data_IF_902233962005
#
_entry.id   IF_902233962005
#
_cell.length_a   1.000
_cell.length_b   1.000
_cell.length_c   1.000
_cell.angle_alpha   90.00
_cell.angle_beta   90.00
_cell.angle_gamma   90.00
#
_symmetry.space_group_name_H-M   'P 1'
#
loop_
_entity.id
_entity.type
_entity.pdbx_description
1 polymer ?
#
# COMPACT_ATOMS: atom_id res chain seq x y z
N UNK A 1 65.64 -27.22 15.48
CA UNK A 1 66.32 -25.48 15.31
C UNK A 1 65.52 -24.81 16.26
N UNK A 2 66.10 -24.58 17.74
CA UNK A 2 66.81 -23.36 18.12
C UNK A 2 66.32 -22.16 18.20
N UNK A 3 65.87 -21.79 19.54
CA UNK A 3 66.25 -20.79 20.62
C UNK A 3 65.41 -19.22 19.74
N UNK A 4 65.16 -18.71 20.82
CA UNK A 4 65.41 -18.58 22.14
C UNK A 4 64.42 -17.63 22.60
N UNK A 5 64.43 -17.47 24.31
CA UNK A 5 63.76 -16.75 25.20
C UNK A 5 65.40 -16.78 26.08
N UNK A 6 65.33 -15.07 26.91
CA UNK A 6 66.24 -14.51 28.10
C UNK A 6 66.95 -14.08 27.20
N UNK A 7 66.75 -12.88 28.43
CA UNK A 7 67.71 -11.87 29.27
C UNK A 7 67.32 -10.73 29.81
N UNK A 8 67.31 -11.20 31.41
CA UNK A 8 68.02 -11.35 32.27
C UNK A 8 68.35 -9.70 33.52
N UNK A 9 67.37 -10.61 34.00
CA UNK A 9 67.98 -8.95 35.57
C UNK A 9 69.38 -9.28 36.01
N UNK A 10 69.87 -7.91 35.78
CA UNK A 10 71.17 -7.48 36.60
C UNK A 10 71.22 -6.33 37.47
N UNK A 11 71.56 -6.52 38.37
CA UNK A 11 72.10 -5.77 39.88
C UNK A 11 73.00 -5.31 39.47
N UNK A 12 72.99 -4.03 39.78
CA UNK A 12 74.77 -3.50 40.08
C UNK A 12 74.33 -2.36 40.92
N UNK A 13 75.26 -2.93 41.81
CA UNK A 13 75.34 -1.68 43.26
C UNK A 13 76.68 -1.30 42.39
N UNK A 14 76.71 0.06 43.24
CA UNK A 14 77.89 0.81 42.92
C UNK A 14 78.12 2.31 43.53
N UNK A 15 78.70 1.95 44.92
CA UNK A 15 79.50 2.52 45.31
C UNK A 15 78.90 4.64 45.89
N UNK A 16 79.03 4.35 47.18
CA UNK A 16 78.65 6.44 47.41
C UNK A 16 80.19 6.87 46.93
N UNK A 17 80.81 7.55 46.48
CA UNK A 17 81.47 8.57 46.96
C UNK A 17 81.09 10.27 47.05
N UNK A 18 80.98 11.14 47.95
CA UNK A 18 81.00 12.40 48.33
C UNK A 18 81.97 13.46 47.38
N UNK A 19 81.56 14.61 46.93
CA UNK A 19 82.04 15.65 47.17
C UNK A 19 81.48 16.30 46.04
N UNK A 20 81.20 17.33 46.20
CA UNK A 20 81.19 19.29 45.71
C UNK A 20 79.90 19.68 44.83
N UNK A 21 79.28 20.30 45.04
CA UNK A 21 78.82 20.99 44.71
C UNK A 21 78.51 21.84 43.06
N UNK A 22 77.80 21.87 42.49
CA UNK A 22 77.96 23.24 40.98
C UNK A 22 76.93 22.29 40.22
N UNK A 23 75.43 23.11 40.30
CA UNK A 23 74.48 23.78 39.39
C UNK A 23 73.08 22.12 38.68
N UNK A 24 72.50 21.85 39.96
CA UNK A 24 71.46 20.94 39.83
C UNK A 24 70.73 21.96 38.12
N UNK A 25 70.73 21.31 37.61
CA UNK A 25 69.37 21.96 36.58
C UNK A 25 68.38 21.12 37.04
N UNK A 26 67.74 21.98 37.43
CA UNK A 26 66.19 21.61 38.12
C UNK A 26 65.33 21.99 37.36
N UNK A 27 65.19 20.28 36.65
CA UNK A 27 63.53 19.89 36.09
C UNK A 27 62.56 19.81 36.78
N UNK A 28 61.70 21.57 36.73
CA UNK A 28 60.47 21.87 37.29
C UNK A 28 59.52 20.71 36.41
N UNK A 29 59.60 20.02 37.52
CA UNK A 29 58.10 18.86 37.03
C UNK A 29 56.78 19.78 36.85
N UNK A 30 56.25 20.31 36.08
CA UNK A 30 55.05 20.71 36.07
C UNK A 30 54.11 19.94 36.13
N UNK A 31 53.38 20.44 37.06
CA UNK A 31 52.21 19.77 37.40
C UNK A 31 50.82 20.00 36.55
N UNK A 32 50.51 18.42 35.90
CA UNK A 32 49.75 18.24 35.14
C UNK A 32 48.07 19.20 35.34
N UNK A 33 48.08 20.19 34.40
CA UNK A 33 46.62 21.17 34.85
C UNK A 33 45.91 19.98 34.09
N UNK A 34 44.51 19.80 34.87
CA UNK A 34 43.17 19.73 34.33
C UNK A 34 42.33 20.63 33.74
N UNK A 35 41.82 20.05 32.90
CA UNK A 35 40.17 21.51 32.52
C UNK A 35 39.35 21.25 33.22
N UNK A 36 38.57 22.03 33.61
CA UNK A 36 37.11 22.52 34.20
C UNK A 36 35.64 22.27 33.60
N UNK A 37 34.79 21.97 33.71
CA UNK A 37 33.76 22.23 33.16
C UNK A 37 33.26 23.55 33.60
N UNK A 38 32.94 24.42 32.13
CA UNK A 38 32.06 25.51 32.71
C UNK A 38 30.81 25.44 31.89
N UNK A 39 30.21 24.20 31.00
CA UNK A 39 29.08 24.17 30.86
C UNK A 39 28.57 22.51 30.56
N UNK A 40 27.37 22.45 31.08
CA UNK A 40 27.14 21.46 31.22
C UNK A 40 25.74 21.00 31.07
N UNK A 41 24.75 20.98 29.12
CA UNK A 41 23.30 20.82 29.40
C UNK A 41 22.57 20.29 28.53
N UNK A 42 21.96 19.48 29.20
CA UNK A 42 20.72 18.55 28.27
C UNK A 42 21.03 19.05 26.61
N UNK A 43 20.20 18.11 25.92
CA UNK A 43 20.48 18.55 24.89
C UNK A 43 19.25 18.70 25.10
N UNK A 44 18.43 19.71 23.69
CA UNK A 44 16.89 19.90 23.86
C UNK A 44 16.59 19.79 22.10
N UNK A 45 16.67 19.56 21.27
CA UNK A 45 16.72 18.70 19.62
C UNK A 45 15.94 17.55 19.91
N UNK A 46 15.06 17.47 18.84
CA UNK A 46 13.93 16.34 18.61
C UNK A 46 15.48 14.67 19.21
N UNK A 47 14.56 13.74 20.12
CA UNK A 47 15.40 12.40 20.59
C UNK A 47 15.50 11.97 19.39
N UNK A 48 14.94 12.21 18.45
CA UNK A 48 14.47 10.92 17.03
C UNK A 48 15.96 11.47 15.96
N UNK A 49 16.45 13.08 15.98
CA UNK A 49 17.03 13.38 14.93
C UNK A 49 18.84 13.62 15.26
N UNK A 50 18.86 12.95 16.57
CA UNK A 50 20.12 13.09 16.82
C UNK A 50 20.65 11.66 17.25
N UNK A 51 20.63 10.80 15.93
CA UNK A 51 21.50 9.54 16.21
C UNK A 51 22.59 9.61 15.59
N UNK A 52 23.78 8.43 16.23
CA UNK A 52 25.30 9.00 16.03
C UNK A 52 25.76 7.91 16.27
N UNK A 53 26.75 7.62 15.76
CA UNK A 53 27.70 6.49 15.51
C UNK A 53 28.81 7.51 15.97
N UNK A 54 29.50 6.35 16.99
CA UNK A 54 31.21 6.57 17.21
C UNK A 54 32.34 6.41 15.96
N UNK A 55 33.36 7.51 15.81
CA UNK A 55 34.43 7.13 14.75
C UNK A 55 35.62 6.13 14.89
N UNK A 56 35.98 6.32 16.40
CA UNK A 56 36.42 5.31 17.05
C UNK A 56 37.94 6.48 17.23
N UNK A 57 38.03 7.46 17.00
CA UNK A 57 39.05 8.32 17.03
C UNK A 57 39.40 8.72 18.58
N UNK A 58 38.20 8.59 19.33
CA UNK A 58 38.14 9.18 20.91
C UNK A 58 38.24 8.17 21.60
N UNK A 59 38.05 7.86 22.82
CA UNK A 59 37.24 7.26 23.64
C UNK A 59 36.49 7.57 24.40
N UNK A 60 35.49 6.83 24.94
CA UNK A 60 34.42 7.26 26.05
C UNK A 60 34.86 7.24 27.18
N UNK A 61 34.56 8.37 27.97
CA UNK A 61 35.14 8.81 29.43
C UNK A 61 33.81 8.13 30.74
N UNK A 62 33.99 8.02 31.61
CA UNK A 62 33.16 8.67 32.68
C UNK A 62 32.61 9.66 33.04
N UNK A 63 33.46 11.02 33.03
CA UNK A 63 33.76 11.95 32.84
C UNK A 63 34.10 12.85 31.71
N UNK A 64 33.95 14.26 30.98
CA UNK A 64 35.12 14.69 29.99
C UNK A 64 36.35 14.42 30.46
N UNK A 65 36.84 13.75 28.98
CA UNK A 65 38.40 12.82 29.15
C UNK A 65 39.50 13.90 29.77
N UNK A 66 39.44 15.37 29.56
CA UNK A 66 40.21 16.24 30.21
C UNK A 66 40.60 16.42 31.71
N UNK A 67 39.57 16.38 32.25
CA UNK A 67 38.97 16.29 33.79
C UNK A 67 40.28 15.82 34.88
N UNK A 68 40.43 15.84 35.93
CA UNK A 68 40.68 15.20 36.68
C UNK A 68 40.12 13.95 37.05
N UNK A 69 40.46 12.80 37.19
CA UNK A 69 39.53 11.25 37.33
C UNK A 69 38.94 10.82 36.41
N UNK A 70 39.12 11.13 35.41
CA UNK A 70 38.36 10.39 34.11
C UNK A 70 38.86 9.27 33.63
N UNK A 71 38.36 7.99 33.74
CA UNK A 71 38.55 6.80 33.71
C UNK A 71 37.95 6.37 32.06
N UNK A 72 38.23 5.42 31.62
CA UNK A 72 37.58 5.05 30.53
C UNK A 72 36.52 3.99 30.42
N UNK A 73 35.83 4.19 29.68
CA UNK A 73 34.63 3.22 29.93
C UNK A 73 34.62 2.56 28.60
N UNK A 74 35.00 3.08 27.44
CA UNK A 74 35.77 2.34 26.16
C UNK A 74 36.62 3.01 25.23
N UNK A 75 37.72 2.06 25.10
CA UNK A 75 39.01 2.47 24.01
C UNK A 75 38.72 3.02 22.78
N UNK A 76 39.78 3.80 22.95
CA UNK A 76 39.73 3.74 20.92
C UNK A 76 39.23 2.51 20.09
N UNK A 77 39.78 1.16 20.29
CA UNK A 77 39.95 0.37 19.70
C UNK A 77 38.40 0.13 19.90
N UNK A 78 38.01 -0.29 21.00
CA UNK A 78 36.20 -0.76 21.59
C UNK A 78 35.33 0.41 21.14
N UNK A 79 35.67 1.65 20.58
CA UNK A 79 35.25 2.47 19.81
C UNK A 79 34.56 2.58 18.27
N UNK A 80 36.30 2.05 17.46
CA UNK A 80 36.18 1.52 16.20
C UNK A 80 35.59 0.11 16.02
N UNK A 81 35.44 -0.32 16.89
CA UNK A 81 34.68 -1.96 16.42
C UNK A 81 33.15 -1.88 16.92
N UNK A 82 32.73 -0.66 17.85
CA UNK A 82 31.12 -0.52 18.00
C UNK A 82 31.02 0.17 16.62
N UNK A 83 31.71 1.37 15.91
CA UNK A 83 31.78 2.14 14.75
C UNK A 83 31.42 1.13 13.92
N UNK A 84 31.70 0.10 13.44
CA UNK A 84 32.33 -0.93 12.10
C UNK A 84 30.67 -1.97 12.76
N UNK A 85 30.07 -2.27 14.01
CA UNK A 85 29.23 -3.27 14.25
C UNK A 85 27.82 -3.06 12.88
N UNK A 86 27.69 -4.36 12.71
CA UNK A 86 26.32 -4.79 12.13
C UNK A 86 25.46 -4.65 12.78
N UNK A 87 25.20 -4.52 13.86
CA UNK A 87 24.47 -4.92 15.59
C UNK A 87 23.88 -2.96 15.52
N UNK A 88 22.73 -2.76 15.71
CA UNK A 88 21.73 -1.44 15.68
C UNK A 88 21.95 -1.61 17.45
N UNK A 89 22.02 -2.50 18.01
CA UNK A 89 22.66 -2.31 19.41
C UNK A 89 23.45 -1.45 20.02
N UNK A 90 24.42 -1.19 18.69
CA UNK A 90 25.81 0.19 18.57
C UNK A 90 25.94 1.04 18.02
N UNK A 91 24.51 1.82 17.76
CA UNK A 91 24.02 2.56 17.68
C UNK A 91 24.07 3.47 18.70
N UNK A 92 24.30 5.21 19.03
CA UNK A 92 24.25 5.81 20.10
C UNK A 92 23.47 7.34 20.10
N UNK A 93 22.93 7.68 21.40
CA UNK A 93 22.26 8.69 21.59
C UNK A 93 22.59 9.71 22.31
N UNK A 94 23.12 11.02 21.72
CA UNK A 94 23.59 12.04 22.85
C UNK A 94 22.61 12.45 23.83
N UNK A 95 22.81 13.18 24.49
CA UNK A 95 21.58 13.40 25.73
C UNK A 95 22.19 14.83 26.45
N UNK A 96 23.07 14.85 26.61
CA UNK A 96 24.12 15.96 26.99
C UNK A 96 25.28 16.43 26.33
N UNK A 97 25.43 17.57 26.96
CA UNK A 97 26.92 18.54 25.70
C UNK A 97 27.48 19.00 27.03
N UNK A 98 28.58 19.52 27.14
CA UNK A 98 29.32 19.71 27.94
C UNK A 98 30.86 20.55 27.37
N UNK A 99 31.05 22.02 27.98
CA UNK A 99 32.44 22.67 27.44
C UNK A 99 33.27 22.59 28.48
N UNK A 100 34.74 22.80 28.40
CA UNK A 100 35.74 23.14 29.23
C UNK A 100 35.83 24.15 28.86
N UNK A 101 36.95 24.41 29.92
CA UNK A 101 37.62 25.85 30.00
C UNK A 101 38.51 26.54 28.68
N UNK A 102 39.00 25.01 28.53
CA UNK A 102 39.91 24.82 26.95
C UNK A 102 39.06 25.26 26.04
N UNK A 103 37.71 25.10 25.96
CA UNK A 103 37.14 25.57 24.55
C UNK A 103 36.86 24.08 24.12
N UNK A 104 36.69 22.90 24.47
CA UNK A 104 36.39 21.60 23.98
C UNK A 104 35.41 21.16 24.16
N UNK A 105 34.54 20.76 23.77
CA UNK A 105 33.40 20.23 23.72
C UNK A 105 33.25 18.75 24.15
N UNK A 106 32.25 17.83 24.83
CA UNK A 106 32.23 17.05 25.13
C UNK A 106 30.63 16.26 25.12
N UNK A 107 30.42 14.62 24.46
CA UNK A 107 28.70 14.76 24.69
C UNK A 107 28.40 13.88 25.17
N UNK A 108 27.80 13.62 26.06
CA UNK A 108 26.98 12.55 26.91
C UNK A 108 26.31 11.30 26.11
N UNK A 109 26.85 10.45 25.68
CA UNK A 109 25.96 9.14 24.98
C UNK A 109 25.56 7.93 25.73
N UNK A 110 24.52 7.27 25.21
CA UNK A 110 24.83 5.83 25.78
C UNK A 110 24.51 5.42 24.21
N UNK A 111 24.51 4.09 23.76
CA UNK A 111 24.43 2.70 23.18
C UNK A 111 22.96 2.43 23.53
N UNK A 112 22.47 2.26 22.16
CA UNK A 112 21.04 1.24 22.03
C UNK A 112 20.89 0.25 22.81
N UNK A 113 21.85 -0.67 23.46
CA UNK A 113 21.48 -1.74 24.80
C UNK A 113 21.63 -1.36 25.81
N UNK A 114 21.92 0.18 25.86
CA UNK A 114 22.25 0.37 27.20
C UNK A 114 23.84 0.40 27.70
N UNK A 115 24.46 -0.73 27.12
CA UNK A 115 25.57 -1.35 27.39
C UNK A 115 27.11 -0.09 27.83
N UNK A 116 26.97 0.33 26.75
CA UNK A 116 28.21 1.72 26.86
C UNK A 116 27.03 3.06 27.10
N UNK A 117 28.29 3.71 28.49
CA UNK A 117 27.73 5.08 28.96
C UNK A 117 28.43 5.99 29.10
N UNK A 118 28.69 7.62 28.61
CA UNK A 118 30.15 7.72 29.08
C UNK A 118 30.06 9.21 28.46
N UNK A 119 31.06 10.15 28.37
CA UNK A 119 31.25 11.51 27.76
C UNK A 119 32.41 11.16 26.81
N UNK A 120 32.18 11.47 25.39
CA UNK A 120 33.30 11.45 24.33
C UNK A 120 33.43 12.85 24.14
N UNK A 121 34.54 12.86 23.15
CA UNK A 121 35.08 14.01 22.39
C UNK A 121 34.27 14.67 21.77
N UNK A 122 33.63 16.15 21.40
CA UNK A 122 33.00 16.66 19.83
C UNK A 122 33.60 17.28 19.64
N UNK A 123 34.83 17.66 19.38
CA UNK A 123 35.27 18.80 18.83
C UNK A 123 35.21 19.99 19.67
N UNK A 124 35.24 21.01 18.92
CA UNK A 124 34.77 22.97 19.74
C UNK A 124 33.83 23.23 19.61
N UNK A 125 33.04 23.06 18.38
CA UNK A 125 31.82 23.36 18.37
C UNK A 125 30.74 22.68 18.72
N UNK A 126 29.34 23.00 19.33
CA UNK A 126 28.09 22.42 20.14
C UNK A 126 27.08 22.35 19.49
N UNK A 127 27.05 23.07 17.74
CA UNK A 127 26.41 23.13 16.43
C UNK A 127 26.69 22.14 16.16
N UNK A 128 27.15 20.68 16.09
CA UNK A 128 27.50 19.61 15.14
C UNK A 128 28.16 18.60 15.57
N UNK A 129 27.64 17.09 15.60
CA UNK A 129 28.24 16.23 15.63
C UNK A 129 29.61 15.89 15.16
N UNK A 130 31.03 16.41 16.29
CA UNK A 130 32.02 15.85 15.58
C UNK A 130 33.12 15.20 16.42
N UNK A 131 34.48 15.21 16.19
CA UNK A 131 35.57 14.44 16.70
C UNK A 131 34.95 12.45 16.96
N UNK A 132 34.63 12.60 17.91
CA UNK A 132 34.51 11.45 18.42
C UNK A 132 33.16 10.78 18.45
N UNK A 133 31.95 11.32 17.53
CA UNK A 133 30.98 10.98 17.34
C UNK A 133 30.56 11.59 15.67
N UNK A 134 29.61 11.10 15.40
CA UNK A 134 29.51 11.56 13.89
C UNK A 134 27.70 11.35 13.58
N UNK A 135 26.65 12.00 12.71
CA UNK A 135 25.10 11.56 12.93
C UNK A 135 25.27 10.36 11.94
N UNK A 136 24.44 9.36 11.91
CA UNK A 136 24.25 8.04 11.73
C UNK A 136 22.52 8.28 11.65
N UNK A 137 22.01 8.01 10.22
CA UNK A 137 20.78 7.38 9.71
C UNK A 137 20.93 6.20 10.13
N UNK A 138 19.75 5.54 11.14
CA UNK A 138 19.92 4.38 11.65
C UNK A 138 18.79 3.53 10.65
N UNK A 139 18.19 4.19 9.57
CA UNK A 139 17.60 3.70 8.83
C UNK A 139 17.87 4.22 7.28
N UNK A 140 17.34 3.66 6.19
CA UNK A 140 17.42 4.19 4.78
C UNK A 140 15.89 3.66 4.29
N UNK A 141 15.80 4.46 3.50
CA UNK A 141 14.06 4.08 3.03
C UNK A 141 14.03 2.86 1.75
N UNK A 142 13.17 2.31 1.66
CA UNK A 142 12.81 0.96 1.29
C UNK A 142 11.32 1.51 0.31
N UNK A 143 11.08 0.62 -0.56
CA UNK A 143 10.02 0.24 -1.60
C UNK A 143 9.04 -0.45 -0.58
N UNK A 144 7.73 -0.03 -0.51
CA UNK A 144 6.60 -0.77 0.09
C UNK A 144 6.03 -1.67 -1.11
N UNK A 145 5.60 -2.66 -0.39
CA UNK A 145 5.01 -3.32 -1.44
C UNK A 145 3.43 -2.51 -1.98
N UNK A 146 3.01 -3.04 -3.02
CA UNK A 146 1.36 -2.97 -3.48
C UNK A 146 0.94 -2.68 -2.43
N UNK A 147 -0.10 -1.63 -2.71
CA UNK A 147 -1.19 -1.40 -1.51
C UNK A 147 -2.37 -2.82 -2.20
N UNK A 148 -2.48 -3.10 -3.31
CA UNK A 148 -3.19 -4.32 -3.03
C UNK A 148 -2.30 -5.31 -2.90
N UNK A 149 -1.04 -5.69 -2.80
CA UNK A 149 -0.72 -6.81 -1.88
C UNK A 149 -0.86 -7.35 -0.85
N UNK A 150 -1.14 -8.43 -0.44
CA UNK A 150 -1.79 -9.11 0.44
C UNK A 150 -0.85 -10.34 1.26
N UNK A 151 -0.98 -9.90 2.62
CA UNK A 151 0.33 -10.72 3.03
C UNK A 151 -0.27 -11.90 4.27
N UNK A 152 0.74 -12.56 4.92
CA UNK A 152 0.10 -13.76 6.44
C UNK A 152 1.49 -13.88 7.12
N UNK A 153 1.27 -13.82 8.30
CA UNK A 153 2.95 -14.18 8.97
C UNK A 153 3.31 -15.64 8.40
N UNK A 154 4.59 -15.46 7.95
CA UNK A 154 5.08 -16.15 7.60
C UNK A 154 5.98 -16.84 9.25
N UNK A 155 6.73 -16.26 10.00
CA UNK A 155 7.25 -16.45 10.97
C UNK A 155 6.34 -17.45 12.37
N UNK A 156 6.94 -17.91 13.18
CA UNK A 156 5.87 -18.40 14.34
C UNK A 156 5.45 -17.30 15.22
N UNK A 157 4.34 -17.96 15.67
CA UNK A 157 3.31 -16.49 16.79
C UNK A 157 3.52 -17.14 18.24
N UNK A 158 3.54 -16.46 18.91
CA UNK A 158 3.29 -16.91 20.57
C UNK A 158 2.32 -16.56 21.37
N UNK A 159 1.77 -17.23 22.16
CA UNK A 159 0.62 -16.98 23.19
C UNK A 159 1.55 -16.31 24.35
N UNK A 160 2.54 -15.89 24.48
CA UNK A 160 3.08 -15.42 25.71
C UNK A 160 4.21 -14.87 25.59
N UNK A 161 4.32 -14.12 23.97
CA UNK A 161 5.84 -13.08 23.47
C UNK A 161 5.41 -12.58 21.97
N UNK A 162 6.08 -11.36 22.02
CA UNK A 162 5.38 -10.67 21.28
C UNK A 162 7.55 -10.61 20.47
N UNK A 163 7.62 -11.09 19.25
CA UNK A 163 9.23 -11.03 18.81
C UNK A 163 8.64 -10.45 17.23
N UNK A 164 7.56 -10.26 16.99
CA UNK A 164 7.02 -10.00 15.23
C UNK A 164 7.09 -8.28 15.15
N UNK A 165 6.18 -7.75 16.32
CA UNK A 165 5.58 -6.42 16.50
C UNK A 165 6.30 -5.40 16.72
N UNK A 166 6.52 -4.18 16.50
CA UNK A 166 7.39 -3.33 17.10
C UNK A 166 6.61 -1.84 16.29
N UNK A 167 7.16 -0.90 17.25
CA UNK A 167 6.57 0.53 17.70
C UNK A 167 6.94 1.28 16.21
N UNK A 168 8.74 0.46 16.13
CA UNK A 168 9.71 0.94 14.59
C UNK A 168 10.51 0.24 14.15
N UNK A 169 11.14 -0.03 13.77
CA UNK A 169 12.06 -0.78 13.36
C UNK A 169 13.08 -1.20 14.48
N UNK A 170 13.44 -2.56 14.57
CA UNK A 170 14.01 -2.56 15.85
C UNK A 170 15.69 -1.79 16.03
N UNK A 171 15.87 -1.03 17.42
CA UNK A 171 17.28 -0.52 16.93
C UNK A 171 17.04 0.66 16.19
N UNK A 172 16.43 0.84 15.39
CA UNK A 172 16.14 1.96 14.67
C UNK A 172 16.06 3.71 15.53
N UNK A 173 15.50 3.69 16.54
CA UNK A 173 15.56 4.98 17.69
C UNK A 173 16.19 4.22 18.96
N UNK A 174 16.59 5.09 20.07
CA UNK A 174 16.91 4.58 21.65
C UNK A 174 15.67 3.73 22.08
N UNK A 175 15.39 3.28 22.91
CA UNK A 175 14.58 2.94 23.26
C UNK A 175 13.12 2.03 22.54
N UNK A 176 12.86 1.91 21.22
CA UNK A 176 12.14 1.19 20.27
C UNK A 176 12.08 0.12 21.40
N UNK A 177 10.75 0.00 21.45
CA UNK A 177 10.15 -1.18 22.11
C UNK A 177 9.09 -1.66 21.02
N UNK A 178 8.34 -2.61 21.44
CA UNK A 178 7.14 -3.91 21.21
C UNK A 178 6.21 -2.64 20.69
N UNK A 179 5.54 -3.03 19.45
CA UNK A 179 4.15 -2.62 19.40
C UNK A 179 2.89 -2.23 20.04
N UNK A 180 2.59 -1.34 19.76
CA UNK A 180 1.44 -1.49 21.51
C UNK A 180 0.17 -1.85 20.75
N UNK A 181 -0.93 -2.03 21.65
CA UNK A 181 -2.14 -2.04 20.97
C UNK A 181 -2.97 -1.51 22.31
N UNK A 182 -4.26 -0.53 21.52
CA UNK A 182 -5.18 -0.11 22.88
C UNK A 182 -4.67 0.30 23.63
N UNK A 183 -3.10 0.96 23.42
CA UNK A 183 -2.32 1.80 24.89
C UNK A 183 -1.37 0.89 25.35
N UNK A 184 -1.94 -0.36 25.64
CA UNK A 184 -0.90 -1.47 25.87
C UNK A 184 0.66 -1.93 25.22
N UNK A 185 1.49 -2.29 26.12
CA UNK A 185 2.33 -3.25 24.75
C UNK A 185 1.82 -4.14 25.03
N UNK A 186 1.64 -4.80 23.35
CA UNK A 186 1.84 -6.05 22.87
C UNK A 186 2.86 -7.32 23.44
N UNK A 187 2.20 -7.64 24.32
CA UNK A 187 2.99 -9.33 24.58
C UNK A 187 2.47 -10.41 24.16
N UNK A 188 1.33 -11.22 23.10
CA UNK A 188 1.19 -12.08 22.31
C UNK A 188 1.25 -12.10 20.77
N UNK A 189 1.73 -13.09 20.42
CA UNK A 189 1.47 -12.63 18.71
C UNK A 189 0.17 -13.32 18.01
N UNK A 190 -0.13 -14.51 18.96
CA UNK A 190 -1.31 -15.69 18.16
C UNK A 190 -2.98 -15.04 17.67
N UNK A 191 -3.26 -13.87 18.52
CA UNK A 191 -4.14 -13.22 17.69
C UNK A 191 -4.24 -12.86 16.86
N UNK A 192 -3.05 -12.90 16.12
CA UNK A 192 -2.86 -12.38 14.44
C UNK A 192 -2.24 -13.46 13.37
N UNK A 193 -2.38 -14.65 14.18
CA UNK A 193 -1.52 -15.41 13.42
C UNK A 193 -2.14 -15.99 12.24
N UNK A 194 -3.85 -15.94 11.71
CA UNK A 194 -4.56 -16.21 10.45
C UNK A 194 -4.59 -14.45 10.02
N UNK A 195 -4.13 -13.75 10.20
CA UNK A 195 -4.77 -11.94 9.90
C UNK A 195 -3.86 -12.30 8.37
N UNK A 196 -4.74 -11.21 8.16
CA UNK A 196 -4.63 -10.85 6.47
C UNK A 196 -3.84 -9.37 7.00
N UNK A 197 -2.17 -9.11 6.13
CA UNK A 197 -1.87 -7.75 6.05
C UNK A 197 -1.74 -6.92 5.12
N UNK A 198 -1.77 -5.57 4.87
CA UNK A 198 -1.49 -4.86 3.83
C UNK A 198 -0.19 -3.88 4.33
N UNK A 199 0.46 -3.13 3.73
CA UNK A 199 2.12 -2.66 3.98
C UNK A 199 1.95 -1.27 3.30
N UNK A 200 1.81 -0.08 3.86
CA UNK A 200 1.94 1.51 3.37
C UNK A 200 2.90 2.14 3.15
N UNK A 201 4.39 1.92 4.57
CA UNK A 201 5.74 2.36 4.27
C UNK A 201 6.71 0.89 4.46
N UNK A 202 7.95 0.70 3.92
CA UNK A 202 9.10 0.42 4.59
C UNK A 202 10.32 1.30 4.54
N UNK A 203 10.99 0.18 5.44
CA UNK A 203 12.38 1.54 5.93
C UNK A 203 13.82 0.40 5.84
N UNK A 204 14.57 0.13 5.69
CA UNK A 204 15.89 -0.70 6.11
C UNK A 204 16.63 -0.38 7.02
N UNK A 205 17.20 -0.98 7.78
CA UNK A 205 17.81 -0.55 9.01
C UNK A 205 18.80 -0.43 8.71
N UNK A 206 20.08 0.27 8.80
CA UNK A 206 21.67 0.73 8.23
C UNK A 206 22.62 -0.35 8.52
N UNK A 207 22.30 -0.82 9.57
CA UNK A 207 22.95 -1.68 10.32
C UNK A 207 22.91 -3.26 10.20
N UNK A 208 21.83 -3.91 10.38
CA UNK A 208 21.50 -5.14 10.09
C UNK A 208 21.01 -5.07 8.76
N UNK A 209 20.62 -4.27 7.63
CA UNK A 209 20.43 -4.39 6.82
C UNK A 209 18.55 -5.09 6.14
N UNK A 210 18.24 -5.09 7.31
CA UNK A 210 16.77 -5.98 7.63
C UNK A 210 15.34 -4.93 6.88
N UNK A 211 14.87 -5.16 5.97
CA UNK A 211 13.54 -4.44 5.57
C UNK A 211 12.61 -4.53 6.60
N UNK A 212 11.95 -3.94 6.68
CA UNK A 212 10.48 -3.75 7.67
C UNK A 212 9.77 -2.78 6.95
N UNK A 213 8.47 -3.75 7.38
CA UNK A 213 7.10 -2.97 6.43
C UNK A 213 6.17 -2.56 7.71
N UNK A 214 5.98 -1.60 7.45
CA UNK A 214 4.46 -0.71 8.62
C UNK A 214 3.04 -0.90 7.78
N UNK A 215 2.39 -1.48 9.06
CA UNK A 215 1.26 -2.66 8.58
C UNK A 215 0.43 -0.95 8.50
N UNK A 216 -0.42 -1.34 7.52
CA UNK A 216 -1.31 -0.23 6.74
C UNK A 216 -3.15 -0.71 7.15
N UNK A 217 -3.60 -2.36 7.14
CA UNK A 217 -4.64 -2.86 7.43
C UNK A 217 -4.18 -3.65 8.32
N UNK A 218 -5.16 -4.23 8.81
CA UNK A 218 -5.27 -6.02 9.11
C UNK A 218 -6.89 -6.26 8.65
N UNK A 219 -7.08 -7.11 8.53
CA UNK A 219 -7.84 -8.31 8.22
C UNK A 219 -8.59 -7.18 7.10
N UNK A 220 -8.26 -5.92 6.36
CA UNK A 220 -9.04 -5.40 5.40
C UNK A 220 -9.19 -3.81 7.00
N UNK A 221 -9.37 -4.01 7.82
CA UNK A 221 -9.17 -3.06 8.87
C UNK A 221 -8.23 -2.11 8.76
N UNK A 222 -8.01 -0.51 8.81
CA UNK A 222 -7.22 0.34 8.98
C UNK A 222 -7.19 1.27 10.18
N UNK A 223 -8.06 0.31 10.74
CA UNK A 223 -8.07 1.46 12.25
C UNK A 223 -7.82 0.28 13.23
N UNK A 224 -7.40 -1.00 12.98
CA UNK A 224 -6.63 -2.37 14.38
C UNK A 224 -5.79 -1.60 14.76
N UNK A 225 -5.74 -1.49 16.13
CA UNK A 225 -4.41 -1.33 17.28
C UNK A 225 -3.28 -1.82 17.16
N UNK A 226 -3.17 -3.14 15.77
CA UNK A 226 -2.01 -2.84 15.24
C UNK A 226 -1.45 -2.32 14.12
N UNK A 227 -2.09 -1.12 13.36
CA UNK A 227 -1.60 -0.44 11.97
C UNK A 227 -0.91 0.62 12.86
N UNK A 228 0.24 1.02 11.78
CA UNK A 228 1.35 2.14 12.21
C UNK A 228 2.53 0.88 12.51
N UNK A 229 2.25 0.14 13.47
CA UNK A 229 3.43 -0.92 13.99
C UNK A 229 4.21 -1.60 12.67
N UNK A 230 5.45 -1.98 13.15
CA UNK A 230 6.55 -2.63 12.16
C UNK A 230 6.75 -4.09 12.47
N UNK A 231 7.11 -4.73 10.85
CA UNK A 231 7.51 -5.98 11.12
C UNK A 231 8.22 -6.33 10.06
N UNK A 232 9.28 -7.17 10.42
CA UNK A 232 10.67 -7.54 9.28
C UNK A 232 9.78 -8.11 8.39
N UNK A 233 10.10 -7.90 7.10
CA UNK A 233 9.63 -8.25 5.87
C UNK A 233 10.15 -9.92 5.71
N UNK A 234 11.15 -10.00 6.22
CA UNK A 234 11.34 -11.93 6.04
C UNK A 234 10.60 -12.24 7.02
N UNK A 235 9.43 -12.37 7.75
CA UNK A 235 8.61 -12.82 8.68
C UNK A 235 6.87 -12.88 8.43
N UNK A 236 6.81 -12.47 7.27
CA UNK A 236 5.73 -12.45 5.98
C UNK A 236 6.01 -12.68 4.62
N UNK A 237 5.20 -13.64 4.45
CA UNK A 237 4.85 -14.00 2.95
C UNK A 237 3.46 -13.35 2.40
N UNK A 238 3.43 -13.03 1.28
CA UNK A 238 2.70 -12.04 0.22
C UNK A 238 1.88 -13.54 -0.40
N UNK A 239 0.13 -13.50 -0.01
CA UNK A 239 -0.77 -14.56 -0.36
C UNK A 239 -0.90 -14.80 -1.83
N UNK A 240 -1.16 -13.51 -2.23
CA UNK A 240 -1.43 -12.72 -3.37
C UNK A 240 -0.07 -12.64 -4.62
N UNK A 241 1.06 -13.17 -4.38
CA UNK A 241 1.71 -13.00 -5.36
C UNK A 241 1.52 -13.29 -6.55
N UNK A 242 1.86 -12.92 -7.83
CA UNK A 242 1.84 -13.59 -9.22
C UNK A 242 3.23 -14.21 -9.31
N UNK A 243 2.29 -16.00 -9.65
CA UNK A 243 3.81 -16.96 -10.00
C UNK A 243 4.36 -16.61 -10.62
N UNK A 244 5.97 -16.91 -10.82
CA UNK A 244 6.38 -16.51 -12.23
C UNK A 244 6.32 -16.91 -13.41
N UNK A 245 5.96 -16.71 -14.64
CA UNK A 245 5.08 -17.04 -15.74
C UNK A 245 6.21 -17.72 -16.24
N UNK A 246 5.58 -18.97 -16.75
CA UNK A 246 6.35 -20.27 -17.08
C UNK A 246 5.48 -20.38 -18.66
N UNK A 247 5.93 -21.65 -19.44
CA UNK A 247 5.18 -22.15 -20.35
C UNK A 247 4.17 -22.90 -20.20
N UNK A 248 4.31 -23.24 -18.57
CA UNK A 248 2.85 -24.25 -18.04
C UNK A 248 2.03 -23.63 -16.95
N UNK A 249 1.83 -22.17 -17.03
CA UNK A 249 0.92 -21.78 -16.09
C UNK A 249 0.91 -20.26 -16.94
N UNK A 250 1.18 -20.13 -17.97
CA UNK A 250 1.30 -18.76 -18.66
C UNK A 250 0.40 -18.48 -20.19
N UNK A 251 -0.18 -17.02 -20.55
CA UNK A 251 -1.15 -17.29 -21.94
C UNK A 251 -0.52 -16.06 -22.46
N UNK A 252 -0.42 -15.84 -23.34
CA UNK A 252 -0.27 -14.18 -24.10
C UNK A 252 -1.06 -14.03 -24.69
N UNK A 253 -1.79 -12.63 -24.67
CA UNK A 253 -3.03 -12.56 -24.74
C UNK A 253 -3.31 -11.48 -26.13
N UNK A 254 -3.30 -11.60 -27.28
CA UNK A 254 -3.47 -10.81 -28.58
C UNK A 254 -4.84 -10.57 -29.19
N UNK A 255 -5.18 -9.32 -29.17
CA UNK A 255 -6.15 -8.76 -29.95
C UNK A 255 -6.03 -8.40 -31.58
N UNK A 256 -6.74 -8.75 -31.91
CA UNK A 256 -7.14 -8.67 -33.59
C UNK A 256 -7.83 -8.08 -33.90
N UNK A 257 -8.11 -7.80 -35.47
CA UNK A 257 -9.60 -7.00 -35.93
C UNK A 257 -9.87 -8.45 -36.90
N UNK A 258 -11.32 -8.05 -37.56
CA UNK A 258 -11.63 -9.32 -38.04
C UNK A 258 -10.90 -9.72 -38.95
N UNK A 259 -10.08 -9.37 -39.85
CA UNK A 259 -9.01 -9.65 -40.62
C UNK A 259 -7.90 -10.06 -40.44
N UNK A 260 -7.85 -10.39 -39.12
CA UNK A 260 -6.44 -11.16 -38.01
C UNK A 260 -5.30 -10.43 -38.16
N UNK A 261 -5.45 -8.85 -38.47
CA UNK A 261 -4.35 -8.14 -38.05
C UNK A 261 -4.36 -7.71 -36.77
N UNK A 262 -2.50 -7.61 -36.50
CA UNK A 262 -2.77 -7.84 -34.86
C UNK A 262 -3.04 -6.19 -34.84
N UNK A 263 -3.88 -5.61 -33.76
CA UNK A 263 -4.05 -3.90 -33.33
C UNK A 263 -3.17 -4.24 -31.87
N UNK A 264 -3.16 -5.10 -30.86
CA UNK A 264 -2.62 -5.34 -29.97
C UNK A 264 -1.93 -6.18 -29.34
N UNK A 265 -0.85 -6.37 -28.28
CA UNK A 265 -0.79 -7.27 -27.27
C UNK A 265 -1.51 -7.11 -25.96
N UNK A 266 -1.41 -7.76 -25.30
CA UNK A 266 -1.78 -7.58 -23.65
C UNK A 266 -0.60 -7.32 -22.62
N UNK A 267 -0.11 -6.26 -22.28
CA UNK A 267 0.82 -5.87 -21.34
C UNK A 267 1.74 -7.20 -21.05
N UNK A 268 0.68 -7.95 -19.71
CA UNK A 268 0.69 -8.60 -19.11
C UNK A 268 0.28 -9.67 -19.73
N UNK A 269 1.05 -10.65 -19.24
CA UNK A 269 0.93 -12.60 -19.74
C UNK A 269 -0.53 -12.43 -18.55
N UNK A 270 -1.82 -13.73 -18.96
CA UNK A 270 -2.69 -14.01 -18.28
C UNK A 270 -1.56 -15.62 -17.25
N UNK A 271 -1.52 -15.35 -16.05
CA UNK A 271 -0.58 -16.70 -15.43
C UNK A 271 -1.77 -16.93 -14.72
N UNK A 272 -1.66 -18.12 -14.34
CA UNK A 272 -2.95 -18.83 -13.15
C UNK A 272 -2.26 -19.34 -12.19
N UNK A 273 -3.35 -18.94 -11.16
CA UNK A 273 -2.02 -18.40 -9.48
C UNK A 273 -1.69 -20.05 -8.73
N UNK A 274 -2.94 -21.05 -9.76
CA UNK A 274 -2.43 -22.29 -8.95
C UNK A 274 -1.16 -22.50 -9.95
N UNK A 275 -0.48 -22.36 -10.83
CA UNK A 275 0.93 -23.22 -11.82
C UNK A 275 0.26 -24.16 -12.44
N UNK A 276 -0.93 -24.44 -13.10
CA UNK A 276 -1.00 -25.63 -14.12
C UNK A 276 -1.13 -25.55 -15.96
N UNK A 277 -1.01 -26.35 -15.66
CA UNK A 277 -0.53 -27.15 -17.24
C UNK A 277 -1.20 -28.80 -17.08
N UNK A 278 -2.50 -28.99 -17.42
CA UNK A 278 -3.06 -29.97 -17.79
C UNK A 278 -2.42 -30.73 -18.85
N UNK A 279 -1.58 -31.85 -18.74
CA UNK A 279 -1.01 -32.36 -19.25
C UNK A 279 -1.56 -33.69 -20.12
N UNK A 280 -2.51 -33.83 -19.51
CA UNK A 280 -3.91 -34.65 -20.06
C UNK A 280 -5.11 -34.18 -20.27
N UNK A 281 -4.97 -33.28 -21.15
CA UNK A 281 -5.73 -32.53 -21.78
C UNK A 281 -5.05 -30.98 -22.68
N UNK A 282 -3.96 -31.88 -23.17
CA UNK A 282 -3.26 -30.91 -23.80
C UNK A 282 -2.72 -29.54 -23.40
N UNK A 283 -2.63 -29.59 -22.38
CA UNK A 283 -2.07 -28.24 -21.57
C UNK A 283 -2.93 -26.96 -21.68
N UNK A 284 -4.68 -27.28 -22.48
CA UNK A 284 -5.95 -26.67 -22.09
C UNK A 284 -6.25 -25.30 -20.86
N UNK A 285 -6.33 -24.47 -20.91
CA UNK A 285 -6.48 -23.73 -20.07
C UNK A 285 -8.22 -23.48 -19.27
N UNK A 286 -8.23 -24.55 -18.31
CA UNK A 286 -9.47 -24.24 -17.82
C UNK A 286 -10.52 -22.98 -17.47
N UNK A 287 -11.57 -23.41 -18.01
CA UNK A 287 -12.57 -21.88 -17.71
C UNK A 287 -12.74 -21.70 -15.68
N UNK A 288 -12.01 -22.50 -15.07
CA UNK A 288 -11.96 -21.84 -13.62
C UNK A 288 -10.85 -21.73 -13.32
N UNK A 289 -9.77 -21.75 -14.03
CA UNK A 289 -8.56 -21.07 -14.12
C UNK A 289 -8.39 -19.82 -13.71
N UNK A 290 -7.92 -19.18 -12.55
CA UNK A 290 -7.74 -18.19 -12.17
C UNK A 290 -6.50 -17.45 -12.57
N UNK A 291 -6.20 -16.25 -12.79
CA UNK A 291 -4.97 -15.41 -11.74
C UNK A 291 -5.35 -14.90 -10.40
N UNK A 292 -3.76 -14.14 -10.05
CA UNK A 292 -3.83 -14.22 -8.73
C UNK A 292 -4.75 -12.63 -8.18
N UNK A 293 -5.32 -12.36 -8.87
CA UNK A 293 -6.39 -10.92 -9.30
C UNK A 293 -8.14 -12.32 -9.05
N UNK A 294 -7.99 -13.29 -9.18
CA UNK A 294 -9.41 -13.83 -9.47
C UNK A 294 -9.95 -14.12 -10.50
N UNK A 295 -9.52 -13.75 -11.85
CA UNK A 295 -10.15 -13.07 -13.19
C UNK A 295 -9.59 -14.68 -13.87
N UNK A 296 -10.66 -14.98 -14.73
CA UNK A 296 -10.53 -15.67 -15.87
C UNK A 296 -9.45 -15.74 -16.60
N UNK A 297 -9.49 -16.25 -17.78
CA UNK A 297 -8.51 -16.06 -18.70
C UNK A 297 -9.40 -15.03 -19.99
N UNK A 298 -10.77 -15.29 -19.96
CA UNK A 298 -11.89 -14.45 -20.51
C UNK A 298 -11.65 -13.03 -19.74
N UNK A 299 -12.25 -12.68 -18.42
CA UNK A 299 -12.26 -11.72 -17.60
C UNK A 299 -11.11 -11.04 -17.62
N UNK A 300 -9.84 -11.57 -17.56
CA UNK A 300 -7.94 -10.87 -18.09
C UNK A 300 -8.32 -10.20 -19.18
N UNK A 301 -8.94 -10.95 -20.48
CA UNK A 301 -8.42 -10.57 -21.83
C UNK A 301 -9.57 -8.96 -21.69
N UNK A 302 -10.84 -8.85 -21.61
CA UNK A 302 -12.09 -7.84 -21.28
C UNK A 302 -10.82 -6.89 -20.62
N UNK A 303 -10.59 -7.16 -19.29
CA UNK A 303 -9.74 -6.14 -18.59
C UNK A 303 -9.04 -5.63 -19.36
N UNK A 304 -8.46 -6.26 -20.08
CA UNK A 304 -7.16 -5.84 -21.38
C UNK A 304 -6.95 -5.48 -22.70
N UNK A 305 -8.39 -5.14 -22.93
CA UNK A 305 -8.52 -4.39 -23.75
C UNK A 305 -8.12 -2.98 -24.55
N UNK A 306 -8.20 -3.08 -25.90
CA UNK A 306 -7.16 -1.84 -26.15
C UNK A 306 -7.78 -0.33 -26.00
N UNK A 307 -7.34 0.68 -25.79
CA UNK A 307 -8.22 1.80 -26.02
C UNK A 307 -8.99 1.83 -26.78
N UNK A 308 -10.55 2.57 -26.99
CA UNK A 308 -11.48 2.63 -27.68
C UNK A 308 -11.49 1.22 -28.80
N UNK A 309 -11.53 0.18 -28.53
CA UNK A 309 -11.93 -1.30 -28.84
C UNK A 309 -12.75 -1.54 -27.66
N UNK A 310 -13.57 -2.65 -28.43
CA UNK A 310 -14.49 -3.57 -27.57
C UNK A 310 -14.30 -4.74 -28.25
N UNK A 311 -14.70 -6.09 -27.37
CA UNK A 311 -14.47 -7.31 -27.94
C UNK A 311 -16.37 -7.84 -28.85
N UNK A 312 -15.65 -8.53 -29.90
CA UNK A 312 -16.80 -8.71 -31.10
C UNK A 312 -17.55 -10.27 -30.44
N UNK A 313 -18.56 -10.69 -30.74
CA UNK A 313 -19.72 -11.62 -30.21
C UNK A 313 -18.72 -13.21 -30.56
N UNK A 314 -18.20 -12.86 -31.67
CA UNK A 314 -16.84 -14.07 -31.81
C UNK A 314 -15.54 -14.41 -30.71
N UNK A 315 -15.27 -13.39 -29.90
CA UNK A 315 -14.05 -13.32 -29.16
C UNK A 315 -13.95 -14.17 -28.15
N UNK A 316 -15.11 -14.88 -27.46
CA UNK A 316 -15.08 -15.86 -26.73
C UNK A 316 -14.84 -16.91 -26.57
N UNK A 317 -15.01 -17.04 -28.37
CA UNK A 317 -15.03 -18.41 -28.73
C UNK A 317 -13.42 -18.74 -28.62
N UNK A 318 -12.13 -18.44 -28.90
CA UNK A 318 -11.38 -18.30 -29.46
C UNK A 318 -10.24 -18.02 -28.48
N UNK A 319 -10.23 -17.52 -26.74
CA UNK A 319 -10.08 -17.70 -25.45
C UNK A 319 -10.36 -19.31 -25.13
N UNK A 320 -11.58 -20.51 -25.11
CA UNK A 320 -11.85 -21.21 -25.32
C UNK A 320 -11.20 -22.29 -25.83
N UNK A 321 -10.33 -22.25 -26.78
CA UNK A 321 -9.19 -23.06 -27.24
C UNK A 321 -7.99 -22.83 -26.43
N UNK A 322 -7.65 -21.92 -25.75
CA UNK A 322 -6.05 -21.24 -25.38
C UNK A 322 -5.31 -22.75 -24.79
N UNK A 323 -4.16 -22.67 -24.70
CA UNK A 323 -3.46 -23.77 -24.03
C UNK A 323 -2.11 -22.50 -23.13
N UNK A 324 -1.44 -23.19 -22.19
CA UNK A 324 -0.76 -22.77 -21.46
C UNK A 324 0.65 -22.92 -22.56
N UNK A 325 1.24 -21.66 -22.29
CA UNK A 325 2.67 -21.34 -23.01
C UNK A 325 2.29 -20.95 -24.17
N UNK A 326 1.12 -20.82 -25.14
CA UNK A 326 0.34 -20.11 -26.32
C UNK A 326 0.12 -18.70 -26.07
N UNK A 327 -0.64 -18.64 -27.42
CA UNK A 327 -1.16 -17.04 -27.33
C UNK A 327 -2.59 -17.90 -27.73
N UNK A 328 -3.36 -17.33 -26.85
CA UNK A 328 -5.01 -16.41 -27.11
C UNK A 328 -5.06 -15.23 -28.01
N UNK A 329 -6.18 -15.49 -28.98
CA UNK A 329 -6.51 -14.55 -30.14
C UNK A 329 -7.76 -14.11 -29.09
N UNK A 330 -8.12 -12.74 -29.02
CA UNK A 330 -9.61 -12.11 -29.39
C UNK A 330 -9.50 -11.29 -30.58
N UNK A 331 -10.63 -11.11 -30.55
CA UNK A 331 -11.49 -10.39 -32.01
C UNK A 331 -11.61 -9.22 -31.71
N UNK A 332 -11.35 -7.95 -31.96
CA UNK A 332 -11.70 -6.66 -31.09
C UNK A 332 -12.56 -6.10 -32.70
N UNK A 333 -12.77 -4.79 -32.42
CA UNK A 333 -13.67 -3.83 -33.10
C UNK A 333 -13.62 -2.31 -32.31
N UNK A 334 -14.05 -1.01 -33.06
CA UNK A 334 -13.71 -0.04 -32.65
C UNK A 334 -14.89 -0.08 -31.64
N UNK A 335 -14.99 -0.13 -30.47
CA UNK A 335 -16.25 0.25 -29.88
C UNK A 335 -17.02 1.84 -29.23
N UNK A 336 -17.81 1.77 -29.04
CA UNK A 336 -18.59 3.22 -28.88
C UNK A 336 -19.83 2.55 -27.98
N UNK A 337 -20.12 4.09 -27.67
CA UNK A 337 -20.93 3.92 -26.17
C UNK A 337 -21.58 5.37 -26.56
N UNK A 338 -23.10 4.98 -26.49
CA UNK A 338 -24.08 5.34 -26.83
C UNK A 338 -24.58 6.53 -25.65
N UNK A 339 -25.20 7.68 -25.73
CA UNK A 339 -26.46 8.09 -24.51
C UNK A 339 -27.43 7.91 -24.54
N UNK A 340 -28.28 8.20 -23.84
CA UNK A 340 -29.80 7.45 -23.66
C UNK A 340 -30.76 8.70 -23.46
N UNK A 341 -32.08 9.01 -24.48
CA UNK A 341 -32.85 9.68 -24.19
C UNK A 341 -34.16 9.19 -23.81
N UNK A 342 -34.87 9.72 -23.21
CA UNK A 342 -36.17 9.11 -22.47
C UNK A 342 -37.27 10.02 -23.16
N UNK A 343 -37.87 9.21 -23.74
CA UNK A 343 -39.37 9.77 -24.80
C UNK A 343 -40.54 8.69 -23.95
N UNK A 344 -41.65 9.63 -23.94
CA UNK A 344 -43.26 8.99 -23.83
C UNK A 344 -43.55 8.05 -24.93
N UNK A 345 -44.66 7.66 -25.07
CA UNK A 345 -45.02 6.56 -25.80
C UNK A 345 -45.65 7.51 -27.32
N UNK A 346 -45.33 8.90 -27.20
CA UNK A 346 -45.32 9.24 -28.58
C UNK A 346 -44.23 9.86 -29.09
N UNK A 347 -43.16 9.34 -28.15
CA UNK A 347 -41.82 9.79 -28.90
C UNK A 347 -41.50 11.31 -28.62
N UNK A 348 -41.62 11.76 -27.52
CA UNK A 348 -41.71 13.09 -26.86
C UNK A 348 -40.73 13.20 -26.30
N UNK A 349 -39.76 14.06 -26.36
CA UNK A 349 -38.21 13.46 -24.88
C UNK A 349 -39.08 13.87 -23.61
N UNK A 350 -38.98 13.36 -22.33
CA UNK A 350 -39.11 13.24 -20.52
C UNK A 350 -37.55 13.90 -20.75
N UNK A 351 -38.10 15.15 -19.60
CA UNK A 351 -36.53 15.61 -19.39
C UNK A 351 -36.23 15.42 -17.51
N UNK A 352 -35.39 15.09 -16.99
CA UNK A 352 -35.71 14.67 -15.51
C UNK A 352 -36.08 15.18 -15.06
N UNK A 353 -36.47 16.40 -15.07
CA UNK A 353 -37.85 16.94 -14.19
C UNK A 353 -39.13 16.30 -14.12
N UNK A 354 -39.24 15.49 -14.94
CA UNK A 354 -40.71 14.57 -15.25
C UNK A 354 -40.69 13.57 -14.31
N UNK A 355 -39.52 13.04 -13.99
CA UNK A 355 -39.38 11.93 -12.45
C UNK A 355 -39.13 12.63 -11.42
N UNK A 356 -40.18 11.94 -10.42
CA UNK A 356 -40.10 12.55 -9.03
C UNK A 356 -38.71 12.57 -8.95
N UNK A 357 -37.37 12.02 -8.70
CA UNK A 357 -36.38 11.76 -8.34
C UNK A 357 -35.04 12.10 -9.55
N UNK A 358 -35.59 12.64 -10.77
CA UNK A 358 -34.45 12.78 -11.79
C UNK A 358 -34.33 11.23 -12.47
N UNK A 359 -33.93 11.38 -13.63
CA UNK A 359 -33.94 10.46 -14.32
C UNK A 359 -33.01 8.88 -13.44
N UNK A 360 -33.45 7.78 -13.35
CA UNK A 360 -33.43 6.42 -13.17
C UNK A 360 -31.62 6.64 -13.13
N UNK A 361 -30.99 5.93 -11.82
CA UNK A 361 -29.40 5.98 -11.74
C UNK A 361 -29.20 4.87 -12.15
N UNK A 362 -27.86 4.49 -12.29
CA UNK A 362 -26.91 3.48 -12.66
C UNK A 362 -25.89 3.37 -12.23
N UNK A 363 -25.41 2.52 -12.08
CA UNK A 363 -23.51 1.93 -11.52
C UNK A 363 -23.10 2.19 -13.00
N UNK A 364 -21.68 2.04 -12.24
CA UNK A 364 -20.75 2.41 -13.53
C UNK A 364 -20.97 0.79 -14.39
N UNK A 365 -21.30 -0.39 -13.70
CA UNK A 365 -21.53 -1.65 -14.47
C UNK A 365 -22.46 -1.64 -15.31
N UNK A 366 -23.42 -1.89 -14.59
CA UNK A 366 -24.96 -0.79 -15.48
C UNK A 366 -24.92 -0.42 -16.66
N UNK A 367 -24.02 0.72 -16.83
CA UNK A 367 -23.74 1.91 -18.01
C UNK A 367 -22.59 1.25 -18.76
N UNK A 368 -22.29 -0.20 -18.85
CA UNK A 368 -21.21 -0.81 -19.97
C UNK A 368 -22.34 -1.42 -20.70
N UNK A 369 -23.81 -1.80 -20.43
CA UNK A 369 -24.70 -2.08 -21.59
C UNK A 369 -24.64 -1.02 -22.87
N UNK A 370 -24.24 0.20 -22.81
CA UNK A 370 -24.68 1.23 -23.35
C UNK A 370 -23.34 0.88 -24.64
N UNK A 371 -22.06 0.36 -24.42
CA UNK A 371 -20.90 0.49 -24.79
C UNK A 371 -20.98 -1.18 -26.01
N UNK A 372 -20.66 -1.03 -27.01
CA UNK A 372 -20.63 -2.06 -28.21
C UNK A 372 -19.92 -1.60 -29.58
N UNK A 373 -19.96 -2.14 -30.26
CA UNK A 373 -18.98 -2.42 -31.60
C UNK A 373 -19.93 -1.23 -32.27
N UNK A 374 -18.74 -0.07 -33.26
CA UNK A 374 -19.83 0.83 -33.10
C UNK A 374 -20.26 0.98 -34.48
N UNK A 375 -20.25 0.32 -35.22
CA UNK A 375 -20.54 -0.21 -36.61
C UNK A 375 -21.62 -1.36 -36.46
N UNK A 376 -21.97 -1.78 -35.79
CA UNK A 376 -23.14 -2.66 -35.65
C UNK A 376 -24.29 -2.14 -34.82
N UNK A 377 -25.76 -2.67 -35.63
CA UNK A 377 -26.71 -2.23 -35.15
C UNK A 377 -26.99 -2.75 -33.84
N UNK A 378 -27.69 -2.07 -32.62
CA UNK A 378 -27.93 -2.72 -31.11
C UNK A 378 -29.02 -3.33 -32.00
N UNK A 379 -29.18 -4.90 -31.12
CA UNK A 379 -30.48 -6.22 -31.40
C UNK A 379 -31.79 -5.25 -30.62
N UNK A 380 -32.65 -5.67 -31.33
CA UNK A 380 -34.07 -5.70 -30.57
C UNK A 380 -33.79 -6.29 -29.38
N UNK A 381 -33.38 -7.31 -29.36
CA UNK A 381 -33.51 -8.23 -27.87
C UNK A 381 -33.04 -7.33 -26.69
N UNK A 382 -31.92 -6.49 -27.30
CA UNK A 382 -31.31 -5.94 -26.34
C UNK A 382 -32.29 -4.94 -25.20
N UNK A 383 -33.66 -4.49 -25.89
CA UNK A 383 -34.31 -4.16 -25.73
C UNK A 383 -35.56 -4.91 -24.84
N UNK A 384 -36.21 -5.80 -25.17
CA UNK A 384 -36.43 -6.84 -24.61
C UNK A 384 -36.16 -7.85 -23.72
N UNK A 385 -35.04 -8.19 -23.56
CA UNK A 385 -34.25 -9.18 -22.64
C UNK A 385 -34.21 -9.00 -21.13
N UNK A 386 -34.54 -9.76 -20.34
CA UNK A 386 -34.47 -9.53 -18.72
C UNK A 386 -33.27 -9.63 -18.30
N UNK A 387 -31.96 -9.65 -18.73
CA UNK A 387 -30.73 -9.23 -18.62
C UNK A 387 -29.93 -8.56 -19.46
N UNK A 388 -30.43 -7.04 -20.39
CA UNK A 388 -29.78 -6.77 -20.99
C UNK A 388 -30.46 -4.97 -20.71
N UNK A 389 -30.33 -4.03 -21.72
CA UNK A 389 -30.89 -3.03 -21.97
C UNK A 389 -32.03 -2.63 -20.69
N UNK A 390 -32.93 -3.30 -21.37
CA UNK A 390 -34.43 -3.01 -21.07
C UNK A 390 -34.74 -3.31 -19.72
N UNK A 391 -33.94 -4.38 -19.22
CA UNK A 391 -34.05 -4.80 -17.63
C UNK A 391 -33.43 -3.90 -16.53
N UNK A 392 -32.75 -2.53 -17.41
CA UNK A 392 -32.19 -1.48 -16.10
C UNK A 392 -32.79 -0.55 -15.90
N UNK A 393 -34.14 -0.60 -16.45
CA UNK A 393 -35.37 0.58 -16.88
C UNK A 393 -36.39 -0.06 -16.38
N UNK A 394 -37.24 -1.10 -16.30
CA UNK A 394 -38.55 -1.77 -15.74
C UNK A 394 -39.05 -0.80 -14.18
N UNK A 395 -38.06 -0.32 -13.66
CA UNK A 395 -38.55 0.46 -12.52
C UNK A 395 -38.75 -0.10 -10.90
N UNK A 396 -38.61 0.18 -9.59
CA UNK A 396 -38.97 -1.25 -8.86
C UNK A 396 -39.99 0.02 -7.84
N UNK A 397 -40.28 0.67 -8.13
CA UNK A 397 -41.67 1.75 -7.58
C UNK A 397 -42.94 0.72 -8.20
N UNK A 398 -43.66 -0.63 -7.50
CA UNK A 398 -45.02 -1.18 -7.93
C UNK A 398 -45.98 -0.07 -7.29
N UNK A 399 -47.13 0.26 -8.61
CA UNK A 399 -48.18 0.82 -8.75
C UNK A 399 -49.10 0.09 -9.14
N UNK A 400 -50.43 0.79 -8.77
CA UNK A 400 -51.83 0.75 -9.57
C UNK A 400 -51.91 2.14 -10.18
N UNK A 401 -52.19 1.72 -11.60
CA UNK A 401 -52.25 2.86 -12.33
C UNK A 401 -53.45 3.01 -13.20
N UNK A 402 -53.31 3.97 -13.51
CA UNK A 402 -54.66 4.78 -13.94
C UNK A 402 -54.85 5.22 -15.89
N UNK A 403 -55.03 4.64 -16.59
CA UNK A 403 -55.17 5.95 -17.84
C UNK A 403 -56.08 7.10 -17.95
N UNK A 404 -56.59 7.47 -16.88
CA UNK A 404 -57.40 8.90 -16.49
C UNK A 404 -57.06 9.26 -15.65
N UNK A 405 -57.00 10.91 -15.83
CA UNK A 405 -56.06 11.50 -14.14
C UNK A 405 -57.59 12.23 -13.25
N UNK A 406 -58.77 11.38 -13.64
CA UNK A 406 -59.58 11.84 -12.73
C UNK A 406 -60.13 10.62 -12.21
N UNK A 407 -60.68 9.23 -13.23
CA UNK A 407 -61.45 8.54 -12.61
C UNK A 407 -61.10 7.00 -12.75
N UNK A 408 -60.49 5.84 -11.92
CA UNK A 408 -61.51 5.04 -11.99
C UNK A 408 -61.21 3.77 -13.08
N UNK A 409 -61.07 2.46 -12.71
CA UNK A 409 -61.39 1.13 -13.61
C UNK A 409 -60.70 1.07 -14.45
N UNK A 410 -59.53 0.82 -14.77
CA UNK A 410 -58.51 -0.46 -15.57
C UNK A 410 -57.29 -0.52 -14.85
N UNK A 411 -57.41 -1.00 -13.64
CA UNK A 411 -56.10 -1.39 -12.73
C UNK A 411 -55.50 -2.47 -13.01
N UNK A 412 -54.01 -2.14 -13.53
CA UNK A 412 -52.74 -3.47 -13.68
C UNK A 412 -51.94 -2.44 -11.77
N UNK A 413 -50.90 -3.64 -11.83
CA UNK A 413 -49.99 -3.17 -11.21
C UNK A 413 -49.00 -3.89 -12.10
N UNK A 414 -47.92 -2.29 -12.00
CA UNK A 414 -46.79 -2.66 -12.54
C UNK A 414 -45.66 -1.86 -12.29
N UNK A 415 -44.38 -1.88 -12.57
CA UNK A 415 -43.00 -1.57 -11.55
C UNK A 415 -42.81 -0.47 -12.99
N UNK A 416 -42.45 0.60 -12.62
CA UNK A 416 -42.28 1.70 -12.96
C UNK A 416 -41.20 2.90 -11.76
N UNK A 417 -41.32 4.27 -12.45
CA UNK A 417 -40.78 5.42 -12.30
C UNK A 417 -42.09 6.68 -11.56
N UNK A 418 -42.24 6.95 -10.15
CA UNK A 418 -43.20 7.55 -10.09
C UNK A 418 -42.53 9.68 -11.03
N UNK A 419 -43.51 9.98 -11.24
CA UNK A 419 -43.49 11.57 -11.97
C UNK A 419 -43.78 12.77 -11.27
N UNK A 420 -43.57 13.63 -11.49
CA UNK A 420 -43.91 14.91 -11.25
C UNK A 420 -45.40 14.87 -10.67
N UNK A 421 -46.00 15.21 -9.75
CA UNK A 421 -47.25 15.83 -9.30
C UNK A 421 -47.89 16.01 -10.30
N UNK A 422 -49.30 15.25 -10.36
CA UNK A 422 -50.44 15.83 -11.39
C UNK A 422 -51.58 16.15 -10.21
N UNK A 423 -53.26 15.98 -11.09
CA UNK A 423 -54.31 16.54 -10.35
C UNK A 423 -54.75 15.53 -9.56
N UNK A 424 -55.44 15.90 -8.45
CA UNK A 424 -56.18 15.76 -7.47
C UNK A 424 -55.52 14.32 -6.72
N UNK A 425 -54.54 14.03 -6.40
CA UNK A 425 -53.58 13.45 -5.62
C UNK A 425 -53.16 12.66 -6.26
N UNK A 426 -52.65 12.44 -7.63
CA UNK A 426 -52.16 11.54 -8.34
C UNK A 426 -51.00 12.16 -8.72
N UNK A 427 -50.45 11.00 -9.26
CA UNK A 427 -48.78 12.12 -10.03
C UNK A 427 -48.56 10.86 -11.39
N UNK A 428 -47.64 11.59 -12.19
CA UNK A 428 -47.32 10.54 -13.67
C UNK A 428 -46.88 9.36 -12.86
N UNK A 429 -47.05 8.15 -13.69
CA UNK A 429 -46.15 7.15 -13.46
C UNK A 429 -45.65 6.62 -15.07
N UNK A 430 -44.40 6.44 -15.17
CA UNK A 430 -44.04 6.00 -16.19
C UNK A 430 -43.37 4.27 -15.98
N UNK A 431 -44.40 3.41 -16.88
CA UNK A 431 -43.59 2.10 -17.44
C UNK A 431 -42.56 1.71 -18.50
N UNK A 432 -41.67 1.27 -18.43
CA UNK A 432 -40.91 1.42 -19.48
C UNK A 432 -41.86 0.08 -20.80
N UNK A 433 -41.62 1.06 -21.71
CA UNK A 433 -41.59 0.22 -23.14
C UNK A 433 -41.62 -0.47 -23.80
N UNK A 434 -40.76 -1.92 -23.52
CA UNK A 434 -39.85 -2.29 -24.30
C UNK A 434 -39.65 -2.83 -25.75
N UNK A 435 -41.21 -2.71 -26.32
CA UNK A 435 -41.30 -2.85 -27.42
C UNK A 435 -41.26 -1.35 -28.29
N UNK A 436 -41.71 -0.56 -28.18
CA UNK A 436 -42.09 0.76 -27.96
C UNK A 436 -40.26 1.13 -28.50
N UNK A 437 -39.53 0.86 -27.48
CA UNK A 437 -38.15 1.14 -27.22
C UNK A 437 -37.28 0.45 -28.35
N UNK A 438 -38.06 -0.93 -28.48
CA UNK A 438 -37.03 -1.31 -29.62
C UNK A 438 -37.61 -0.97 -31.20
N UNK A 439 -38.77 -0.04 -31.31
CA UNK A 439 -39.35 0.12 -32.65
C UNK A 439 -38.14 1.02 -33.16
N UNK A 440 -38.38 2.06 -31.59
CA UNK A 440 -37.88 3.42 -31.87
C UNK A 440 -36.15 3.67 -32.06
N UNK A 441 -35.63 1.95 -32.30
CA UNK A 441 -34.06 1.48 -32.42
C UNK A 441 -33.49 0.67 -33.11
N UNK A 442 -34.59 0.51 -34.39
CA UNK A 442 -34.35 -0.40 -35.27
C UNK A 442 -33.08 -0.42 -36.31
N UNK A 443 -32.68 0.85 -35.81
CA UNK A 443 -30.89 1.28 -36.76
C UNK A 443 -30.15 1.99 -36.39
N UNK A 444 -30.36 1.84 -34.29
CA UNK A 444 -29.35 2.65 -33.91
C UNK A 444 -28.01 1.79 -33.91
N UNK A 445 -27.03 2.09 -33.83
CA UNK A 445 -25.62 1.66 -33.42
C UNK A 445 -25.51 2.17 -32.67
N UNK A 446 -23.95 1.58 -31.88
CA UNK A 446 -23.52 2.35 -30.46
C UNK A 446 -22.45 3.11 -30.96
N UNK A 447 -23.04 4.56 -30.15
CA UNK A 447 -22.68 5.60 -29.78
C UNK A 447 -23.64 6.86 -30.81
N UNK A 448 -24.51 6.01 -31.55
CA UNK A 448 -26.02 6.67 -31.42
C UNK A 448 -26.44 7.19 -30.00
N UNK A 449 -27.83 7.92 -30.38
CA UNK A 449 -28.46 8.24 -29.00
C UNK A 449 -29.72 7.19 -29.43
N UNK A 450 -29.44 6.26 -28.06
CA UNK A 450 -30.64 5.01 -27.51
C UNK A 450 -31.77 6.29 -27.30
N UNK A 451 -33.06 5.74 -27.88
CA UNK A 451 -34.17 6.17 -27.32
C UNK A 451 -35.09 5.34 -26.68
N UNK A 452 -35.21 5.73 -25.09
CA UNK A 452 -35.72 4.68 -24.40
C UNK A 452 -37.06 5.29 -24.29
N UNK A 453 -37.79 4.24 -24.35
CA UNK A 453 -39.93 5.01 -24.89
C UNK A 453 -40.50 3.97 -23.27
N UNK A 454 -40.94 5.28 -22.87
CA UNK A 454 -42.15 4.93 -21.64
C UNK A 454 -43.54 5.12 -21.85
N UNK A 455 -44.55 4.47 -21.57
CA UNK A 455 -45.74 4.65 -21.13
C UNK A 455 -46.01 5.68 -20.20
N UNK A 456 -46.77 6.64 -20.47
CA UNK A 456 -47.09 7.06 -18.92
C UNK A 456 -48.60 7.28 -18.68
N UNK A 457 -48.64 6.79 -17.16
CA UNK A 457 -50.23 6.88 -16.49
C UNK A 457 -50.15 7.64 -15.29
N UNK A 458 -51.67 7.56 -15.02
CA UNK A 458 -51.24 8.06 -13.44
C UNK A 458 -51.67 7.07 -12.30
N UNK A 459 -50.64 7.58 -11.43
CA UNK A 459 -50.71 6.67 -10.19
C UNK A 459 -51.21 7.60 -9.02
N UNK A 460 -51.62 6.99 -7.63
CA UNK A 460 -51.68 7.40 -6.82
C UNK A 460 -50.34 8.25 -5.99
N UNK A 461 -50.36 9.66 -5.38
CA UNK A 461 -49.18 9.85 -5.36
C UNK A 461 -48.46 9.53 -3.93
N UNK A 462 -47.52 8.54 -4.30
CA UNK A 462 -46.74 7.63 -2.57
C UNK A 462 -46.46 8.82 -0.92
N UNK A 463 -47.36 8.56 -0.34
CA UNK A 463 -46.93 9.21 0.88
C UNK A 463 -45.08 9.57 1.10
N UNK A 464 -44.24 8.80 1.11
CA UNK A 464 -43.25 8.33 1.37
C UNK A 464 -42.71 8.11 -0.29
N UNK A 465 -41.50 8.84 -0.71
CA UNK A 465 -40.50 8.53 -1.76
C UNK A 465 -39.18 7.78 -1.13
N UNK A 466 -38.98 6.77 -0.91
CA UNK A 466 -37.92 6.47 -0.46
C UNK A 466 -36.97 6.00 -1.64
N UNK A 467 -35.62 6.76 -2.11
CA UNK A 467 -35.23 6.16 -3.19
C UNK A 467 -33.36 5.57 -2.32
N UNK A 468 -33.32 4.56 -2.65
CA UNK A 468 -31.84 3.82 -2.09
C UNK A 468 -31.39 3.51 -3.66
N UNK A 469 -30.89 4.50 -4.12
CA UNK A 469 -30.41 3.80 -5.59
C UNK A 469 -29.00 4.40 -5.55
N UNK A 470 -27.80 3.39 -5.64
CA UNK A 470 -26.67 3.83 -6.00
C UNK A 470 -25.94 4.22 -7.34
N UNK A 471 -25.82 5.02 -7.91
CA UNK A 471 -25.19 5.39 -9.25
C UNK A 471 -25.46 6.67 -9.75
N UNK A 472 -24.88 6.98 -10.88
CA UNK A 472 -25.21 8.41 -10.99
C UNK A 472 -25.99 8.15 -12.88
N UNK A 473 -26.19 9.44 -13.70
CA UNK A 473 -27.00 9.63 -14.44
C UNK A 473 -25.95 10.08 -15.71
N UNK A 474 -24.69 9.66 -15.82
CA UNK A 474 -23.84 10.29 -17.00
C UNK A 474 -23.96 9.49 -18.32
N UNK A 475 -25.25 8.48 -18.47
CA UNK A 475 -25.03 8.15 -19.41
C UNK A 475 -26.40 8.45 -20.45
N UNK A 476 -27.07 9.33 -19.88
CA UNK A 476 -28.69 10.24 -20.16
C UNK A 476 -27.62 11.72 -20.94
N UNK A 477 -28.70 11.77 -22.03
CA UNK A 477 -28.54 13.19 -22.95
C UNK A 477 -28.98 14.50 -21.87
#
# INVERSE_FOLDING_TARGET
MKNGMKKSLYLGLAAVSLVAAGAASSTTASAKSYATVTSNKTLTTAATSRNVTLTGTNALYTKAGTLKGAKVVATTTTAKKLASSTSGKSNFRPYKVATTNRGSVYYKVVSFDGTYRGWIYGGKSTSAFAGGIKSYDTTTSATAPSSSATYKLSATTSTTANTLFYARPAYAQYKVGRAKVSGSVLTSTDAYKDSSFTFGAAEKTSREGDTWYQIASVDGSTTNGLVGAWVKASNVSQTNAEPTATSDNSVTVVYRDAQKNIVSTATNKFIAKDGTADVGNNNKVSSSDTNTAGLTLAEFAKANLPSGYTETTDGESYLSSAVYGGTAYVTVAKGATSKVSFENANYSSLASTDFAAGFPTLTATQQGAFTGVAADTISASAFTDTDAIGSLFQGTSVATYSTDDSTATTSGSENGYYGKAAANGYSYFYTYDATKTAAANTSTKYGDTIKLVFDQTYAKTPTTTTTTDSGNTDYAN
#
